data_IF_552489215001
#
_entry.id   IF_552489215001
#
_cell.length_a   1.000
_cell.length_b   1.000
_cell.length_c   1.000
_cell.angle_alpha   90.00
_cell.angle_beta   90.00
_cell.angle_gamma   90.00
#
_symmetry.space_group_name_H-M   'P 1'
#
loop_
_entity.id
_entity.type
_entity.pdbx_description
1 polymer ?
#
# COMPACT_ATOMS: atom_id res chain seq x y z
N UNK A 1 17.04 -24.70 23.34
CA UNK A 1 17.00 -24.75 21.83
C UNK A 1 17.84 -26.09 21.88
N UNK A 2 17.11 -26.95 21.49
CA UNK A 2 18.09 -28.42 21.00
C UNK A 2 18.87 -28.26 19.58
N UNK A 3 19.98 -29.14 19.58
CA UNK A 3 20.12 -29.13 18.38
C UNK A 3 20.45 -30.67 17.56
N UNK A 4 20.16 -30.94 16.40
CA UNK A 4 20.35 -32.11 15.53
C UNK A 4 21.25 -32.04 14.76
N UNK A 5 22.49 -33.19 14.31
CA UNK A 5 23.01 -33.14 13.72
C UNK A 5 21.97 -33.19 12.11
N UNK A 6 22.41 -33.18 10.96
CA UNK A 6 21.63 -33.18 9.79
C UNK A 6 21.25 -35.59 9.53
N UNK A 7 22.73 -35.65 10.66
CA UNK A 7 22.29 -37.39 10.40
C UNK A 7 21.39 -37.38 11.72
N UNK A 8 21.17 -36.99 12.83
CA UNK A 8 20.52 -37.59 13.69
C UNK A 8 19.18 -37.23 13.18
N UNK A 9 18.83 -35.92 12.50
CA UNK A 9 17.33 -35.61 12.20
C UNK A 9 16.80 -36.81 11.51
N UNK A 10 17.70 -37.51 10.69
CA UNK A 10 17.62 -38.44 9.65
C UNK A 10 17.14 -39.56 10.29
N UNK A 11 18.01 -40.39 11.66
CA UNK A 11 18.17 -41.67 12.47
C UNK A 11 17.07 -41.56 13.37
N UNK A 12 16.84 -40.61 13.85
CA UNK A 12 16.12 -40.26 14.75
C UNK A 12 14.80 -39.25 15.09
N UNK A 13 14.15 -39.31 13.52
CA UNK A 13 13.17 -38.06 13.40
C UNK A 13 11.91 -38.34 14.48
N UNK A 14 11.27 -39.56 15.37
CA UNK A 14 10.50 -39.53 15.91
C UNK A 14 11.11 -38.65 17.52
N UNK A 15 12.36 -38.54 17.70
CA UNK A 15 12.81 -37.73 18.66
C UNK A 15 12.73 -36.72 18.28
N UNK A 16 13.06 -35.93 16.97
CA UNK A 16 13.04 -34.80 16.76
C UNK A 16 11.43 -34.12 17.12
N UNK A 17 10.81 -34.47 16.35
CA UNK A 17 8.98 -34.22 16.18
C UNK A 17 9.24 -34.34 17.96
N UNK A 18 9.05 -35.17 19.00
CA UNK A 18 8.81 -35.22 20.42
C UNK A 18 9.27 -34.03 21.17
N UNK A 19 11.13 -33.75 20.58
CA UNK A 19 11.24 -32.42 21.17
C UNK A 19 10.91 -31.13 20.67
N UNK A 20 10.63 -31.13 19.34
CA UNK A 20 9.72 -29.82 18.58
C UNK A 20 8.59 -29.47 19.30
N UNK A 21 7.69 -30.57 19.84
CA UNK A 21 6.60 -30.55 20.48
C UNK A 21 6.65 -29.53 21.40
N UNK A 22 7.70 -29.50 22.26
CA UNK A 22 8.53 -28.79 23.21
C UNK A 22 8.70 -27.31 23.21
N UNK A 23 9.58 -27.18 22.30
CA UNK A 23 10.34 -26.29 21.68
C UNK A 23 10.77 -26.12 20.44
N UNK A 24 10.99 -24.82 20.10
CA UNK A 24 11.64 -25.26 18.58
C UNK A 24 13.12 -26.30 18.78
N UNK A 25 13.88 -26.65 17.07
CA UNK A 25 14.78 -27.20 17.21
C UNK A 25 15.55 -27.10 16.30
N UNK A 26 17.02 -26.93 16.68
CA UNK A 26 17.87 -26.67 15.36
C UNK A 26 18.23 -28.08 14.25
N UNK A 27 18.37 -28.13 13.32
CA UNK A 27 18.89 -29.04 12.76
C UNK A 27 20.25 -28.24 12.08
N UNK A 28 21.36 -29.39 12.24
CA UNK A 28 22.57 -28.51 11.74
C UNK A 28 23.51 -29.60 10.90
N UNK A 29 24.28 -28.76 9.45
CA UNK A 29 24.76 -29.28 8.77
C UNK A 29 26.13 -29.09 8.43
N UNK A 30 27.25 -29.93 9.06
CA UNK A 30 28.70 -29.57 8.82
C UNK A 30 28.71 -27.81 10.33
N UNK A 31 28.04 -27.80 11.30
CA UNK A 31 28.47 -27.12 12.17
C UNK A 31 27.10 -26.05 12.27
N UNK A 32 26.63 -25.88 10.86
CA UNK A 32 25.26 -24.56 10.79
C UNK A 32 24.53 -25.29 11.04
N UNK A 33 23.19 -24.04 11.44
CA UNK A 33 22.31 -24.50 11.22
C UNK A 33 21.56 -24.43 9.87
N UNK A 34 20.90 -25.39 9.49
CA UNK A 34 20.12 -25.75 8.10
C UNK A 34 18.95 -25.61 7.96
N UNK A 35 18.71 -25.75 9.25
CA UNK A 35 16.82 -25.69 9.41
C UNK A 35 16.38 -25.38 10.70
N UNK A 36 15.20 -24.79 11.46
CA UNK A 36 14.58 -24.80 12.62
C UNK A 36 13.25 -25.96 11.98
N UNK A 37 13.36 -26.68 13.35
CA UNK A 37 12.13 -27.26 13.47
C UNK A 37 11.06 -27.21 14.52
N UNK A 38 9.61 -27.01 14.48
CA UNK A 38 8.84 -26.45 15.55
C UNK A 38 7.59 -26.72 15.17
N UNK A 39 6.82 -27.30 16.44
CA UNK A 39 5.23 -27.40 15.88
C UNK A 39 4.40 -26.62 15.22
N UNK A 40 3.09 -27.07 14.85
CA UNK A 40 2.66 -25.92 14.26
C UNK A 40 1.81 -24.35 15.09
N UNK A 41 1.52 -25.34 16.27
CA UNK A 41 0.76 -24.16 17.09
C UNK A 41 1.66 -23.54 17.92
N UNK A 42 3.38 -23.47 17.68
CA UNK A 42 4.30 -22.67 18.53
C UNK A 42 4.90 -21.49 17.30
N UNK A 43 4.44 -22.57 15.86
CA UNK A 43 4.97 -21.26 14.69
C UNK A 43 3.48 -20.54 14.49
N UNK A 44 2.48 -20.32 15.06
CA UNK A 44 1.47 -19.59 15.15
C UNK A 44 1.22 -18.84 15.88
N UNK A 45 1.64 -19.41 16.85
CA UNK A 45 2.16 -18.09 18.19
C UNK A 45 2.99 -17.16 18.18
N UNK A 46 4.42 -17.67 17.64
CA UNK A 46 5.56 -16.83 17.06
C UNK A 46 5.06 -15.56 16.41
N UNK A 47 4.30 -16.09 15.07
CA UNK A 47 3.40 -15.60 14.00
C UNK A 47 2.81 -14.65 14.37
N UNK A 48 1.86 -14.44 15.26
CA UNK A 48 0.77 -13.58 16.07
C UNK A 48 1.53 -12.75 16.78
N UNK A 49 2.59 -13.53 17.57
CA UNK A 49 3.11 -12.46 18.54
C UNK A 49 4.58 -11.50 17.94
N UNK A 50 4.71 -11.71 16.83
CA UNK A 50 5.79 -11.59 16.03
C UNK A 50 5.27 -9.18 15.52
N UNK A 51 6.25 -8.86 16.12
CA UNK A 51 6.40 -7.17 16.46
C UNK A 51 6.43 -6.68 14.84
N UNK A 52 7.28 -7.13 14.55
CA UNK A 52 6.86 -7.46 12.90
C UNK A 52 5.95 -7.31 12.41
N UNK A 53 4.72 -8.08 12.17
CA UNK A 53 3.81 -8.82 11.64
C UNK A 53 2.80 -7.40 12.61
N UNK A 54 2.72 -7.35 13.81
CA UNK A 54 2.12 -6.21 14.18
C UNK A 54 2.44 -4.70 13.90
N UNK A 55 3.07 -4.75 13.32
CA UNK A 55 3.96 -3.22 12.89
C UNK A 55 3.23 -2.66 11.54
N UNK A 56 3.56 -3.96 10.66
CA UNK A 56 3.15 -4.05 8.87
C UNK A 56 1.42 -3.93 9.38
N UNK A 57 1.11 -3.96 9.93
CA UNK A 57 -0.77 -4.30 10.08
C UNK A 57 -1.15 -3.25 10.60
N UNK A 58 -0.52 -2.34 11.42
CA UNK A 58 -1.24 -0.86 11.78
C UNK A 58 -0.19 0.22 10.37
N UNK A 59 0.63 -0.72 9.93
CA UNK A 59 1.26 0.70 9.36
C UNK A 59 0.55 0.72 7.39
N UNK A 60 -0.63 -0.58 7.46
CA UNK A 60 -1.52 -0.90 6.45
C UNK A 60 -2.78 0.21 6.87
N UNK A 61 -3.70 0.23 8.01
CA UNK A 61 -4.83 0.19 8.73
C UNK A 61 -4.10 1.73 8.80
N UNK A 62 -3.03 2.53 9.21
CA UNK A 62 -2.97 4.21 8.62
C UNK A 62 -2.76 4.69 7.68
N UNK A 63 -2.64 3.64 6.46
CA UNK A 63 -2.62 4.21 4.81
C UNK A 63 -3.63 4.02 4.87
N UNK A 64 -4.83 3.38 5.07
CA UNK A 64 -5.72 2.97 4.68
C UNK A 64 -6.83 4.41 4.95
N UNK A 65 -6.15 4.74 6.12
CA UNK A 65 -6.59 6.17 6.52
C UNK A 65 -6.84 7.41 5.76
N UNK A 66 -5.33 7.54 5.79
CA UNK A 66 -4.97 8.24 4.62
C UNK A 66 -5.57 8.27 3.39
N UNK A 67 -5.70 7.12 2.67
CA UNK A 67 -6.13 7.34 1.60
C UNK A 67 -7.80 7.07 1.57
N UNK A 68 -8.12 7.29 2.49
CA UNK A 68 -9.77 7.62 2.74
C UNK A 68 -10.13 8.89 2.59
N UNK A 69 -8.87 9.49 3.55
CA UNK A 69 -9.34 10.81 3.34
C UNK A 69 -8.88 11.36 2.33
N UNK A 70 -8.07 11.30 1.48
CA UNK A 70 -7.69 11.74 0.01
C UNK A 70 -9.00 11.56 -0.83
N UNK A 71 -9.60 10.12 -0.60
CA UNK A 71 -10.87 10.02 -1.25
C UNK A 71 -11.83 10.61 -1.36
N UNK A 72 -11.94 10.84 0.37
CA UNK A 72 -13.08 12.47 0.40
C UNK A 72 -12.99 13.40 0.08
N UNK A 73 -11.84 13.95 0.13
CA UNK A 73 -11.77 15.06 -0.71
C UNK A 73 -11.82 15.82 -2.26
N UNK A 74 -11.54 13.87 -2.76
CA UNK A 74 -11.37 14.15 -4.36
C UNK A 74 -13.09 13.78 -4.61
N UNK A 75 -13.67 13.22 -3.59
CA UNK A 75 -15.49 13.25 -3.91
C UNK A 75 -16.22 14.71 -3.45
N UNK A 76 -15.42 15.55 -2.74
CA UNK A 76 -15.71 17.34 -2.52
C UNK A 76 -15.01 17.80 -3.93
N UNK A 77 -14.36 17.58 -4.31
CA UNK A 77 -13.76 18.37 -5.70
C UNK A 77 -15.06 17.34 -6.78
N UNK A 78 -15.04 16.11 -6.54
CA UNK A 78 -16.18 15.63 -7.96
C UNK A 78 -17.11 16.62 -7.80
N UNK A 79 -17.75 16.66 -6.14
CA UNK A 79 -19.52 17.41 -6.98
C UNK A 79 -19.18 18.97 -6.92
N UNK A 80 -17.86 19.33 -6.62
CA UNK A 80 -17.49 20.86 -7.01
C UNK A 80 -18.11 21.02 -8.65
N UNK A 81 -16.99 19.91 -9.13
CA UNK A 81 -16.84 20.12 -10.55
C UNK A 81 -18.53 19.75 -11.62
N UNK A 82 -19.24 18.85 -10.74
CA UNK A 82 -20.57 18.70 -11.31
C UNK A 82 -21.65 20.10 -10.61
N UNK A 83 -21.41 20.55 -9.62
CA UNK A 83 -22.36 21.77 -9.10
C UNK A 83 -22.11 22.79 -9.26
N UNK A 84 -21.03 23.40 -9.57
CA UNK A 84 -20.55 24.45 -9.08
C UNK A 84 -21.00 25.79 -10.49
N UNK A 85 -21.06 26.75 -11.00
CA UNK A 85 -21.36 27.49 -11.60
C UNK A 85 -20.68 27.39 -12.66
N UNK A 86 -20.80 27.31 -13.81
CA UNK A 86 -19.83 27.53 -14.91
C UNK A 86 -18.17 27.75 -15.09
N UNK A 87 -18.25 29.42 -14.63
CA UNK A 87 -17.00 29.71 -14.37
C UNK A 87 -16.21 29.78 -13.41
N UNK A 88 -16.80 29.56 -12.06
CA UNK A 88 -16.01 28.90 -10.75
C UNK A 88 -15.40 27.22 -11.27
N UNK A 89 -16.48 26.75 -11.79
CA UNK A 89 -15.76 25.17 -12.07
C UNK A 89 -14.22 24.88 -12.88
N UNK A 90 -14.90 25.89 -14.45
CA UNK A 90 -13.57 26.33 -15.03
C UNK A 90 -12.70 26.99 -14.70
N UNK A 91 -12.55 27.93 -13.42
CA UNK A 91 -11.70 28.41 -13.03
C UNK A 91 -10.40 27.06 -12.01
N UNK A 92 -11.66 26.40 -11.12
CA UNK A 92 -10.88 25.13 -10.56
C UNK A 92 -10.26 23.98 -11.44
N UNK A 93 -10.63 23.66 -12.85
CA UNK A 93 -10.19 23.02 -13.83
C UNK A 93 -8.76 23.93 -14.66
N UNK A 94 -8.95 25.20 -14.32
CA UNK A 94 -8.24 25.88 -15.06
C UNK A 94 -6.66 25.81 -14.55
N UNK A 95 -6.98 26.06 -12.89
CA UNK A 95 -5.81 25.58 -11.74
C UNK A 95 -5.60 24.77 -11.58
N UNK A 96 -6.33 23.74 -11.54
CA UNK A 96 -5.71 22.25 -11.48
C UNK A 96 -4.49 21.84 -12.81
N UNK A 97 -4.88 22.66 -13.98
CA UNK A 97 -3.92 21.89 -15.33
C UNK A 97 -2.72 23.37 -14.99
N UNK A 98 -2.98 24.19 -14.63
CA UNK A 98 -1.54 25.31 -14.08
C UNK A 98 -0.76 24.34 -13.08
N UNK A 99 -1.14 23.74 -12.17
CA UNK A 99 -0.22 22.89 -11.81
C UNK A 99 0.29 21.79 -12.25
N UNK A 100 -0.52 21.22 -13.34
CA UNK A 100 0.04 20.12 -14.09
C UNK A 100 1.21 20.46 -15.30
N UNK A 101 0.74 21.68 -15.48
CA UNK A 101 2.05 22.32 -16.05
C UNK A 101 3.43 22.68 -15.35
N UNK A 102 3.23 23.08 -14.25
CA UNK A 102 4.00 23.49 -13.18
C UNK A 102 4.50 22.30 -12.84
N UNK A 103 4.19 21.28 -13.15
CA UNK A 103 4.73 19.92 -12.18
C UNK A 103 6.04 19.54 -13.80
N UNK A 104 5.27 19.66 -14.89
CA UNK A 104 5.98 19.18 -15.85
C UNK A 104 7.56 20.28 -16.36
N UNK A 105 7.44 21.56 -16.52
CA UNK A 105 8.18 22.55 -16.61
C UNK A 105 9.14 22.47 -15.84
N UNK A 106 9.31 22.28 -14.23
CA UNK A 106 9.75 22.22 -13.18
C UNK A 106 10.10 20.59 -12.78
N UNK A 107 9.93 19.69 -13.34
CA UNK A 107 10.23 18.41 -13.13
C UNK A 107 10.09 17.63 -11.46
N UNK A 108 8.95 18.08 -11.18
CA UNK A 108 8.15 17.78 -9.89
C UNK A 108 7.47 16.52 -9.58
N UNK A 109 7.04 15.78 -10.60
CA UNK A 109 6.58 14.51 -10.89
C UNK A 109 6.82 14.01 -11.97
N UNK A 110 6.63 12.18 -12.20
CA UNK A 110 6.63 11.49 -13.19
C UNK A 110 6.35 11.91 -14.24
N UNK A 111 6.72 11.66 -16.07
CA UNK A 111 6.02 11.81 -16.65
C UNK A 111 4.98 10.73 -17.25
N UNK A 112 4.59 10.10 -16.40
CA UNK A 112 3.37 9.01 -16.55
C UNK A 112 2.26 9.56 -15.55
N UNK A 113 2.25 10.06 -14.83
CA UNK A 113 1.20 11.05 -13.18
C UNK A 113 1.06 12.11 -14.55
N UNK A 114 2.16 12.80 -15.03
CA UNK A 114 1.86 14.16 -16.04
C UNK A 114 0.73 13.50 -17.09
N UNK A 115 0.76 12.76 -17.77
CA UNK A 115 0.26 12.29 -18.70
C UNK A 115 -1.75 11.69 -18.70
N UNK A 116 -1.26 11.30 -17.02
CA UNK A 116 -2.47 10.62 -16.68
C UNK A 116 -3.54 11.92 -16.28
N UNK A 117 -2.96 12.82 -15.58
CA UNK A 117 -3.66 13.95 -15.33
C UNK A 117 -4.07 14.74 -16.61
N UNK A 118 -3.40 14.99 -17.34
CA UNK A 118 -3.71 15.82 -18.70
C UNK A 118 -4.83 15.34 -19.23
N UNK A 119 -4.87 13.86 -19.43
CA UNK A 119 -5.73 12.71 -20.21
C UNK A 119 -7.20 12.92 -19.04
N UNK A 120 -7.35 13.04 -18.13
CA UNK A 120 -8.45 13.58 -16.79
C UNK A 120 -8.60 14.79 -17.38
N UNK A 121 -7.72 15.77 -17.14
CA UNK A 121 -8.74 17.35 -16.97
C UNK A 121 -8.96 17.81 -18.45
N UNK A 122 -8.75 16.94 -19.37
CA UNK A 122 -9.39 17.26 -20.78
C UNK A 122 -10.94 16.66 -21.12
N UNK A 123 -11.14 15.50 -19.65
CA UNK A 123 -12.96 15.20 -20.15
C UNK A 123 -13.26 16.02 -19.65
N UNK A 124 -14.40 15.91 -20.43
CA UNK A 124 -16.03 16.98 -20.02
C UNK A 124 -16.18 16.55 -17.93
N UNK A 125 -16.56 17.80 -17.48
CA UNK A 125 -16.79 17.77 -16.15
C UNK A 125 -17.31 16.62 -15.17
N UNK A 126 -18.27 16.10 -16.05
CA UNK A 126 -18.99 15.15 -15.59
C UNK A 126 -18.05 13.78 -15.37
N UNK A 127 -17.40 13.22 -16.67
CA UNK A 127 -16.50 12.02 -16.74
C UNK A 127 -15.16 12.59 -15.63
N UNK A 128 -14.83 13.69 -15.43
CA UNK A 128 -14.18 14.43 -14.57
C UNK A 128 -13.76 13.43 -13.36
N UNK A 129 -14.94 14.11 -12.65
CA UNK A 129 -15.69 13.86 -11.51
C UNK A 129 -15.75 12.17 -11.19
N UNK A 130 -16.30 11.34 -12.28
CA UNK A 130 -16.47 10.18 -11.71
C UNK A 130 -15.26 9.57 -11.62
N UNK A 131 -14.13 9.92 -13.00
CA UNK A 131 -12.35 9.49 -12.39
C UNK A 131 -11.74 9.27 -11.61
N UNK A 132 -12.24 10.86 -10.96
CA UNK A 132 -11.61 10.96 -9.73
C UNK A 132 -11.39 10.30 -8.61
N UNK A 133 -12.95 9.65 -8.42
CA UNK A 133 -13.36 9.36 -7.12
C UNK A 133 -13.59 7.54 -7.94
N UNK A 134 -12.54 7.43 -8.72
CA UNK A 134 -12.70 5.94 -9.02
C UNK A 134 -11.06 4.86 -8.83
N UNK A 135 -10.93 4.09 -9.17
CA UNK A 135 -9.95 3.06 -8.99
C UNK A 135 -9.60 2.69 -10.55
N UNK A 136 -9.24 4.12 -11.81
CA UNK A 136 -8.72 4.27 -12.75
C UNK A 136 -7.70 3.54 -13.36
N UNK A 137 -8.05 2.24 -13.59
CA UNK A 137 -6.67 1.28 -13.98
C UNK A 137 -6.04 1.14 -13.14
N UNK A 138 -6.33 1.14 -11.85
CA UNK A 138 -5.45 0.85 -10.27
C UNK A 138 -4.65 1.81 -9.64
N UNK A 139 -4.71 3.03 -10.61
CA UNK A 139 -3.93 4.17 -10.49
C UNK A 139 -4.72 4.90 -9.30
N UNK A 140 -6.13 4.52 -8.70
CA UNK A 140 -6.81 6.10 -7.94
C UNK A 140 -6.05 6.35 -7.20
N UNK A 141 -5.68 5.49 -5.98
CA UNK A 141 -4.96 6.27 -4.71
C UNK A 141 -3.52 6.47 -5.00
N UNK A 142 -2.90 6.05 -5.67
CA UNK A 142 -2.03 6.71 -6.16
C UNK A 142 -2.01 8.49 -6.91
N UNK A 143 -3.31 8.38 -8.08
CA UNK A 143 -3.12 9.81 -8.24
C UNK A 143 -4.34 10.94 -7.37
N UNK A 144 -4.91 10.31 -6.28
CA UNK A 144 -5.16 10.72 -5.23
C UNK A 144 -3.95 11.81 -4.57
N UNK A 145 -3.47 10.72 -3.77
CA UNK A 145 -2.09 11.34 -3.36
C UNK A 145 -1.16 12.38 -3.84
N UNK A 146 -1.26 12.62 -5.53
CA UNK A 146 -0.46 13.26 -6.53
C UNK A 146 -1.74 14.56 -6.82
N UNK A 147 -2.20 14.88 -5.99
CA UNK A 147 -3.87 15.48 -6.94
C UNK A 147 -2.86 17.13 -7.04
N UNK A 148 -3.47 17.71 -8.37
CA UNK A 148 -3.67 18.97 -9.04
C UNK A 148 -4.21 19.97 -8.42
N UNK A 149 -5.33 19.51 -7.17
CA UNK A 149 -6.21 20.62 -6.89
C UNK A 149 -5.46 21.06 -4.94
N UNK A 150 -4.46 22.06 -5.21
CA UNK A 150 -3.41 21.73 -4.32
C UNK A 150 -4.17 23.58 -3.11
N UNK A 151 -4.91 22.77 -2.11
CA UNK A 151 -4.98 23.48 -0.95
C UNK A 151 -6.88 23.34 -1.36
N UNK A 152 -7.19 22.79 -2.24
CA UNK A 152 -8.86 22.78 -2.65
C UNK A 152 -9.23 21.67 -1.31
N UNK A 153 -10.11 22.02 -0.52
CA UNK A 153 -10.82 20.98 0.78
C UNK A 153 -9.54 20.26 1.24
N UNK A 154 -8.80 21.27 1.54
CA UNK A 154 -7.62 20.89 2.67
C UNK A 154 -8.21 20.81 4.15
#
# INVERSE_FOLDING_TARGET
>A
MEQFSSTDAKQRFGQLLKASASAPVAIEKHGRVAAYLTSPEFFERVQKNDPGNSARQLARVKQAVIEKDRLIRHQRIAFDLVTLAPDKRDWLIKDARAMVDRWRAERLCSADYIQKWEQILKMNPQEMAATIVSDVGGWGASLRQNSPWVGVHA
#
